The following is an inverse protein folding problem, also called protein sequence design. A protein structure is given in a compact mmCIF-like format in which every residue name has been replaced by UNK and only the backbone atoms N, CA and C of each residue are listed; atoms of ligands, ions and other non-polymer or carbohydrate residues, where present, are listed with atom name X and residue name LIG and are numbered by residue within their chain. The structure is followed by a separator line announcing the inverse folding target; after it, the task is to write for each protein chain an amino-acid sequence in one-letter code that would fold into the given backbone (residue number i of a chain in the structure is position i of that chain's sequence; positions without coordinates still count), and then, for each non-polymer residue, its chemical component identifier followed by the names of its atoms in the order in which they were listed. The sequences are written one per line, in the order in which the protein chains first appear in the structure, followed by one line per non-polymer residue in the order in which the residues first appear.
data_IF_010688733113
#
_entry.id   IF_010688733113
#
_cell.length_a   1.000
_cell.length_b   1.000
_cell.length_c   1.000
_cell.angle_alpha   90.00
_cell.angle_beta   90.00
_cell.angle_gamma   90.00
#
_symmetry.space_group_name_H-M   'P 1'
#
loop_
_entity.id
_entity.type
_entity.pdbx_description
1 polymer ?
#
# COMPACT_ATOMS: atom_id res chain seq x y z
N UNK A 1 20.46 12.29 14.30
CA UNK A 1 21.43 11.34 14.70
C UNK A 1 20.55 10.56 14.29
N UNK A 2 19.01 10.14 14.30
CA UNK A 2 18.73 8.91 14.06
C UNK A 2 18.57 8.69 12.19
N UNK A 3 17.80 9.80 11.78
CA UNK A 3 17.60 10.07 9.94
C UNK A 3 19.21 9.76 9.60
N UNK A 4 19.88 10.08 10.02
CA UNK A 4 21.79 9.80 9.49
C UNK A 4 22.04 8.14 9.60
N UNK A 5 21.30 7.46 11.15
CA UNK A 5 21.63 5.82 11.02
C UNK A 5 20.52 5.44 9.91
N UNK A 6 19.50 5.88 9.33
CA UNK A 6 18.97 5.56 8.91
C UNK A 6 19.16 5.24 7.41
N UNK A 7 19.35 6.17 6.95
CA UNK A 7 20.26 7.04 5.22
C UNK A 7 21.34 5.55 5.27
N UNK A 8 22.02 5.36 6.31
CA UNK A 8 23.01 4.28 6.26
C UNK A 8 22.56 2.63 6.56
N UNK A 9 21.31 2.45 6.85
CA UNK A 9 20.74 1.61 7.14
C UNK A 9 20.90 0.35 5.93
N UNK A 10 20.97 -1.11 5.98
CA UNK A 10 20.37 -1.99 4.88
C UNK A 10 18.99 -1.49 4.41
N UNK A 11 18.29 -1.42 5.44
CA UNK A 11 17.07 -1.48 4.41
C UNK A 11 16.64 0.00 3.52
N UNK A 12 17.12 0.80 4.21
CA UNK A 12 17.35 2.16 3.53
C UNK A 12 17.66 1.75 1.55
N UNK A 13 19.26 1.34 2.00
CA UNK A 13 19.63 0.71 0.32
C UNK A 13 18.94 -0.14 -0.31
N UNK A 14 18.23 -1.42 0.33
CA UNK A 14 17.18 -2.60 -0.01
C UNK A 14 16.30 -1.71 -0.30
N UNK A 15 15.24 -0.71 -0.11
CA UNK A 15 14.22 -0.09 -0.60
C UNK A 15 14.32 0.42 -1.74
N UNK A 16 16.04 1.72 -1.65
CA UNK A 16 16.17 2.42 -2.62
C UNK A 16 16.22 1.60 -4.26
N UNK A 17 16.90 0.38 -3.95
CA UNK A 17 17.16 -0.49 -4.90
C UNK A 17 15.88 -0.69 -5.47
N UNK A 18 14.87 -1.18 -4.80
CA UNK A 18 13.40 -2.17 -5.00
C UNK A 18 13.30 -0.68 -6.34
N UNK A 19 13.10 0.38 -5.63
CA UNK A 19 12.39 1.27 -6.04
C UNK A 19 12.81 1.67 -7.64
N UNK A 20 14.39 1.73 -7.81
CA UNK A 20 15.18 1.59 -8.53
C UNK A 20 14.88 0.45 -9.73
N UNK A 21 14.61 -0.49 -9.53
CA UNK A 21 14.45 -2.44 -10.41
C UNK A 21 12.94 -1.98 -10.82
N UNK A 22 11.98 -1.50 -9.88
CA UNK A 22 10.60 -1.66 -9.82
C UNK A 22 10.31 -0.26 -11.60
N UNK A 23 11.27 0.96 -11.21
CA UNK A 23 10.85 1.65 -11.81
C UNK A 23 11.58 1.64 -13.26
N UNK A 24 12.69 1.12 -13.33
CA UNK A 24 13.72 0.20 -14.44
C UNK A 24 12.79 -0.84 -15.46
N UNK A 25 12.11 -1.87 -14.68
CA UNK A 25 11.02 -2.55 -15.08
C UNK A 25 10.09 -2.12 -16.14
N UNK A 26 9.73 -0.90 -15.85
CA UNK A 26 8.56 -0.51 -16.42
C UNK A 26 8.98 0.79 -17.98
N UNK A 27 10.32 1.52 -17.93
CA UNK A 27 10.57 2.51 -18.65
C UNK A 27 9.94 1.72 -20.36
N UNK A 28 9.41 3.07 -20.70
CA UNK A 28 8.70 2.94 -22.52
C UNK A 28 7.50 1.70 -22.42
N UNK A 29 7.22 1.59 -21.11
CA UNK A 29 5.61 0.62 -21.43
C UNK A 29 4.40 1.15 -21.03
N UNK A 30 3.74 1.53 -21.42
CA UNK A 30 2.11 2.12 -21.22
C UNK A 30 1.67 0.91 -20.09
N UNK A 31 0.52 1.58 -19.57
CA UNK A 31 0.17 1.00 -18.24
C UNK A 31 -0.75 -0.33 -18.78
N UNK A 32 -1.14 -0.13 -20.03
CA UNK A 32 -2.19 -1.14 -20.44
C UNK A 32 -1.18 -2.69 -21.15
N UNK A 33 0.33 -2.38 -21.20
CA UNK A 33 1.22 -3.13 -21.39
C UNK A 33 0.54 -5.07 -20.99
N UNK A 34 0.47 -5.92 -21.93
CA UNK A 34 0.44 -7.30 -21.57
C UNK A 34 1.76 -7.49 -20.54
N UNK A 35 1.70 -8.07 -18.99
CA UNK A 35 2.35 -8.21 -18.10
C UNK A 35 2.16 -9.85 -17.87
N UNK A 36 3.36 -10.41 -17.03
CA UNK A 36 3.39 -11.80 -16.46
C UNK A 36 2.37 -11.70 -14.99
N UNK A 37 1.42 -11.98 -14.31
CA UNK A 37 0.46 -12.07 -13.01
C UNK A 37 0.96 -13.33 -12.74
N UNK A 38 1.68 -13.24 -11.54
CA UNK A 38 1.42 -14.62 -10.38
C UNK A 38 0.32 -14.73 -9.84
N UNK A 39 -0.05 -15.97 -9.46
CA UNK A 39 -0.95 -16.14 -8.38
C UNK A 39 -0.87 -15.81 -7.42
N UNK A 40 0.37 -14.81 -6.53
CA UNK A 40 0.16 -13.84 -5.39
C UNK A 40 -0.23 -12.87 -5.84
N UNK A 41 -0.05 -12.12 -6.81
CA UNK A 41 -0.04 -10.86 -7.33
C UNK A 41 -1.60 -10.80 -7.60
N UNK A 42 -2.74 -11.70 -8.50
CA UNK A 42 -3.71 -12.05 -7.96
C UNK A 42 -4.81 -11.88 -6.69
N UNK A 43 -4.36 -12.70 -5.69
CA UNK A 43 -4.20 -12.56 -4.51
C UNK A 43 -4.29 -11.31 -3.83
N UNK A 44 -3.76 -10.63 -4.06
CA UNK A 44 -3.41 -9.03 -3.47
C UNK A 44 -4.32 -8.12 -4.72
N UNK A 45 -4.44 -8.29 -5.61
CA UNK A 45 -5.30 -7.25 -6.55
C UNK A 45 -6.70 -8.09 -6.30
N UNK A 46 -7.01 -8.87 -6.16
CA UNK A 46 -8.69 -9.25 -5.79
C UNK A 46 -9.05 -8.32 -4.17
N UNK A 47 -7.83 -8.70 -3.47
CA UNK A 47 -7.92 -8.17 -1.95
C UNK A 47 -7.97 -6.45 -2.54
N UNK A 48 -7.43 -5.59 -2.74
CA UNK A 48 -7.59 -4.36 -3.14
C UNK A 48 -9.05 -3.99 -3.67
N UNK A 49 -9.35 -4.72 -5.09
CA UNK A 49 -10.62 -4.58 -5.56
C UNK A 49 -12.20 -5.24 -4.54
N UNK A 50 -11.85 -6.10 -3.32
CA UNK A 50 -13.07 -5.74 -2.45
C UNK A 50 -12.71 -5.13 -1.71
N UNK A 51 -11.36 -4.21 -1.10
CA UNK A 51 -11.04 -3.22 -0.26
C UNK A 51 -12.04 -1.98 -0.63
N UNK A 52 -11.97 -1.66 -2.15
CA UNK A 52 -12.58 -0.96 -2.67
C UNK A 52 -14.28 -0.65 -3.13
N UNK A 53 -15.05 -2.26 -3.04
CA UNK A 53 -16.29 -2.64 -3.03
C UNK A 53 -16.58 -1.88 -1.54
N UNK A 54 -15.85 -2.00 -0.66
CA UNK A 54 -16.02 -1.46 0.82
C UNK A 54 -16.24 -0.08 1.27
N UNK A 55 -15.99 0.72 0.41
CA UNK A 55 -16.12 2.05 0.21
C UNK A 55 -17.52 2.06 -0.13
N UNK A 56 -17.93 1.78 -1.01
CA UNK A 56 -19.60 1.93 -1.50
C UNK A 56 -20.65 1.02 0.13
N UNK A 57 -19.84 0.18 0.70
CA UNK A 57 -20.35 -0.25 2.13
C UNK A 57 -20.65 0.61 3.20
N UNK A 58 -19.69 1.60 3.01
CA UNK A 58 -19.37 2.27 4.09
C UNK A 58 -19.27 3.96 3.91
N UNK A 59 -20.72 4.34 3.95
CA UNK A 59 -20.43 5.99 3.05
C UNK A 59 -20.31 6.65 4.25
N UNK A 60 -20.07 8.30 3.56
CA UNK A 60 -19.33 9.35 4.67
C UNK A 60 -20.35 9.15 5.80
N UNK A 61 -19.99 9.59 6.93
CA UNK A 61 -20.82 9.97 8.04
C UNK A 61 -21.21 11.58 7.90
N UNK A 62 -22.57 11.85 7.49
CA UNK A 62 -22.50 13.59 8.20
C UNK A 62 -22.15 14.00 9.32
N UNK A 63 -20.96 14.52 8.74
CA UNK A 63 -20.86 15.39 9.67
C UNK A 63 -20.29 16.86 9.80
N UNK A 64 -20.18 18.02 10.85
CA UNK A 64 -20.18 19.27 10.61
C UNK A 64 -18.44 19.23 10.14
N UNK A 65 -17.75 18.87 10.44
CA UNK A 65 -15.97 18.81 10.31
C UNK A 65 -16.12 18.72 8.25
N UNK A 66 -15.32 19.58 7.84
CA UNK A 66 -15.08 19.72 6.32
C UNK A 66 -14.00 18.61 5.85
N UNK A 67 -12.90 18.12 6.80
CA UNK A 67 -12.04 17.07 6.86
C UNK A 67 -12.22 16.31 7.50
N UNK A 68 -11.63 15.30 7.54
CA UNK A 68 -11.28 13.95 8.32
C UNK A 68 -12.81 13.49 8.37
N UNK A 69 -13.05 12.40 7.27
CA UNK A 69 -14.77 11.95 7.74
C UNK A 69 -14.25 10.33 8.43
N UNK A 70 -15.22 10.69 9.37
CA UNK A 70 -14.96 9.68 10.91
C UNK A 70 -15.33 8.07 10.50
N UNK A 71 -16.41 8.10 9.03
CA UNK A 71 -16.10 6.65 8.11
C UNK A 71 -15.08 5.73 7.94
N UNK A 72 -13.83 6.53 7.80
CA UNK A 72 -13.03 5.79 7.59
C UNK A 72 -12.24 5.42 8.39
N UNK A 73 -12.65 5.65 9.43
CA UNK A 73 -12.09 4.60 11.07
C UNK A 73 -12.84 3.11 10.37
N UNK A 74 -13.84 3.26 10.29
CA UNK A 74 -14.68 1.85 10.05
C UNK A 74 -14.23 1.00 8.68
N UNK A 75 -13.73 1.92 7.90
CA UNK A 75 -13.65 1.36 6.44
C UNK A 75 -11.91 0.78 6.98
N UNK A 76 -11.16 1.27 7.87
CA UNK A 76 -9.66 0.99 8.31
C UNK A 76 -9.62 -0.15 9.24
N UNK A 77 -10.41 -0.49 10.34
CA UNK A 77 -11.03 -1.27 10.98
C UNK A 77 -11.61 -2.80 10.14
N UNK A 78 -12.22 -2.52 9.37
CA UNK A 78 -12.42 -3.26 8.47
C UNK A 78 -11.64 -4.59 7.99
N UNK A 79 -10.67 -3.05 7.14
CA UNK A 79 -9.43 -4.11 6.72
C UNK A 79 -8.50 -5.09 7.59
N UNK A 80 -7.98 -3.95 8.82
CA UNK A 80 -7.15 -4.47 9.37
C UNK A 80 -7.83 -6.05 9.92
N UNK A 81 -8.96 -5.83 10.10
CA UNK A 81 -9.74 -7.26 10.72
C UNK A 81 -9.48 -8.51 9.63
N UNK A 82 -8.90 -8.37 8.21
CA UNK A 82 -8.88 -9.01 6.94
C UNK A 82 -7.36 -9.32 6.70
N UNK A 83 -6.78 -8.43 6.92
CA UNK A 83 -5.14 -8.32 6.69
C UNK A 83 -4.49 -9.93 6.85
N UNK A 84 -4.93 -10.65 8.61
CA UNK A 84 -4.12 -11.24 8.81
C UNK A 84 -4.42 -12.88 8.18
N UNK A 85 -5.63 -12.56 7.15
CA UNK A 85 -6.06 -13.92 6.80
C UNK A 85 -5.27 -13.53 5.19
N UNK A 86 -5.21 -12.04 4.83
CA UNK A 86 -4.56 -12.00 3.85
C UNK A 86 -3.22 -12.56 3.80
N UNK A 87 -2.75 -12.05 4.93
CA UNK A 87 -1.13 -12.86 4.63
C UNK A 87 -0.61 -13.86 4.75
N UNK A 88 -1.35 -14.58 5.67
CA UNK A 88 -1.69 -16.33 5.65
C UNK A 88 -2.12 -17.23 4.21
N UNK A 89 -2.79 -16.68 3.36
CA UNK A 89 -2.97 -16.64 2.32
C UNK A 89 -1.97 -16.28 0.96
N UNK A 90 -1.23 -15.85 1.15
CA UNK A 90 -0.27 -15.18 0.71
C UNK A 90 1.33 -15.99 0.80
N UNK A 91 1.09 -16.18 2.06
CA UNK A 91 2.84 -17.12 2.45
C UNK A 91 2.44 -18.84 2.36
N UNK A 92 3.94 -18.94 1.84
CA UNK A 92 3.84 -20.17 2.37
C UNK A 92 4.34 -21.08 3.83
N UNK A 93 3.83 -22.03 4.21
CA UNK A 93 3.14 -22.59 5.09
C UNK A 93 4.41 -22.60 6.10
N UNK A 94 5.67 -22.64 5.40
CA UNK A 94 6.98 -22.56 6.45
C UNK A 94 7.13 -20.74 6.84
N UNK A 95 6.45 -19.78 6.35
CA UNK A 95 6.72 -18.73 6.42
C UNK A 95 5.47 -17.72 6.95
N UNK A 96 4.79 -18.53 7.60
CA UNK A 96 3.38 -17.79 8.46
C UNK A 96 3.74 -17.34 9.56
N UNK A 97 4.94 -17.87 10.50
CA UNK A 97 5.03 -17.05 11.70
C UNK A 97 5.77 -15.62 11.45
N UNK A 98 6.25 -15.32 9.87
CA UNK A 98 6.19 -14.01 9.43
C UNK A 98 4.81 -12.73 9.54
N UNK A 99 3.33 -13.71 9.07
CA UNK A 99 2.36 -13.05 9.03
C UNK A 99 1.87 -11.82 9.76
N UNK A 100 2.60 -11.94 11.33
CA UNK A 100 2.28 -10.48 11.97
C UNK A 100 3.05 -9.34 11.38
N UNK A 101 4.27 -9.42 11.28
CA UNK A 101 5.12 -8.44 10.77
C UNK A 101 4.54 -7.85 9.57
N UNK A 102 3.92 -8.68 8.01
CA UNK A 102 3.29 -7.96 7.35
C UNK A 102 2.10 -7.44 7.06
N UNK A 103 1.30 -8.08 8.65
CA UNK A 103 0.18 -7.06 8.69
C UNK A 103 0.36 -5.85 9.40
N UNK A 104 1.51 -5.54 9.95
CA UNK A 104 2.05 -4.28 10.43
C UNK A 104 2.31 -3.49 9.25
N UNK A 105 3.22 -3.57 8.29
CA UNK A 105 3.20 -3.06 7.10
C UNK A 105 2.00 -2.67 5.86
N UNK A 106 1.26 -3.93 6.21
CA UNK A 106 0.04 -3.76 5.23
C UNK A 106 -1.19 -2.84 5.49
N UNK A 107 -1.04 -2.89 6.79
CA UNK A 107 -1.88 -1.85 7.30
C UNK A 107 -1.58 -0.63 7.82
N UNK A 108 -0.47 0.27 7.77
CA UNK A 108 -0.18 1.34 7.40
C UNK A 108 -0.02 1.83 6.35
N UNK A 109 -0.22 0.84 5.44
CA UNK A 109 -0.39 1.31 3.63
C UNK A 109 -1.34 2.31 3.89
N UNK A 110 -2.87 1.92 4.55
CA UNK A 110 -3.86 3.11 4.04
C UNK A 110 -3.97 3.94 4.59
N UNK A 111 -3.41 4.70 5.41
CA UNK A 111 -3.42 6.00 6.22
C UNK A 111 -3.45 5.36 7.54
N UNK A 112 -3.83 6.71 8.36
CA UNK A 112 -4.03 6.70 10.00
C UNK A 112 -5.40 7.27 10.42
N UNK A 113 -5.59 6.08 10.65
CA UNK A 113 -7.34 6.18 11.27
C UNK A 113 -7.34 6.80 11.81
N UNK A 114 -6.21 7.71 12.72
CA UNK A 114 -6.56 8.79 14.41
C UNK A 114 -6.85 10.21 13.71
N UNK A 115 -5.38 9.52 12.76
CA UNK A 115 -5.37 11.27 12.20
C UNK A 115 -6.62 11.79 11.03
N UNK A 116 -7.22 10.27 10.29
CA UNK A 116 -7.56 10.50 9.04
C UNK A 116 -6.71 11.32 7.99
N UNK A 117 -5.87 10.25 7.70
CA UNK A 117 -4.70 11.10 6.90
C UNK A 117 -3.97 10.19 5.81
N UNK A 118 -3.31 10.80 5.16
CA UNK A 118 -2.68 9.25 4.08
C UNK A 118 -1.30 10.47 3.46
N UNK A 119 -0.66 9.82 2.98
CA UNK A 119 0.61 10.28 2.15
C UNK A 119 1.84 9.38 1.65
N UNK A 120 3.07 9.91 1.59
CA UNK A 120 3.68 9.33 1.09
C UNK A 120 4.42 8.58 2.16
N UNK A 121 4.46 8.42 3.17
CA UNK A 121 4.79 7.46 3.77
C UNK A 121 4.48 6.13 4.42
N UNK A 122 2.55 6.26 3.86
CA UNK A 122 2.05 5.33 4.36
C UNK A 122 2.22 4.59 2.55
N UNK A 123 2.47 5.31 1.54
CA UNK A 123 3.15 4.44 0.31
C UNK A 123 4.32 3.82 0.45
N UNK A 124 4.94 4.72 1.21
CA UNK A 124 6.55 3.64 1.45
C UNK A 124 6.14 2.05 2.31
N UNK A 125 5.48 2.33 3.08
CA UNK A 125 4.69 1.25 3.62
C UNK A 125 4.47 0.32 3.02
N UNK A 126 3.34 0.57 1.91
CA UNK A 126 3.47 -0.17 0.94
C UNK A 126 4.41 -1.60 -0.37
N UNK A 127 5.48 -0.09 -0.25
CA UNK A 127 6.65 -0.35 -1.40
C UNK A 127 7.38 -1.42 0.11
N UNK A 128 7.40 -1.10 1.16
CA UNK A 128 8.39 -2.01 2.03
C UNK A 128 7.21 -3.58 2.50
N UNK A 129 6.06 -3.46 2.20
CA UNK A 129 5.74 -4.68 2.24
C UNK A 129 5.62 -5.52 0.95
N UNK A 130 6.12 -4.97 -0.23
CA UNK A 130 6.00 -5.68 -1.19
C UNK A 130 7.68 -5.66 -1.40
N UNK A 131 8.62 -5.10 -0.86
CA UNK A 131 9.97 -5.50 -0.46
C UNK A 131 10.19 -6.96 0.87
N UNK A 132 9.03 -7.23 1.69
CA UNK A 132 9.56 -8.40 2.74
C UNK A 132 8.90 -9.35 1.78
N UNK A 133 8.05 -9.37 0.72
CA UNK A 133 7.01 -10.40 -0.29
C UNK A 133 8.28 -11.17 -1.09
N UNK A 134 8.91 -9.68 -1.32
CA UNK A 134 10.29 -10.76 -2.51
C UNK A 134 11.37 -11.29 -1.25
N UNK A 135 11.75 -10.67 0.01
CA UNK A 135 12.60 -11.68 0.70
C UNK A 135 11.95 -12.42 1.04
N UNK A 136 10.81 -12.92 0.94
CA UNK A 136 10.70 -14.38 1.53
C UNK A 136 9.99 -15.03 0.43
N UNK A 137 10.35 -14.82 -1.18
CA UNK A 137 10.22 -15.60 -2.92
C UNK A 137 8.98 -15.40 -2.84
N UNK A 138 7.94 -14.99 -2.05
CA UNK A 138 6.45 -15.44 -2.74
C UNK A 138 6.52 -13.59 -3.94
N UNK A 139 7.00 -12.92 -4.14
CA UNK A 139 7.32 -12.33 -4.98
C UNK A 139 8.51 -12.28 -5.62
N UNK A 140 8.97 -12.06 -7.14
CA UNK A 140 10.20 -12.30 -8.15
C UNK A 140 10.52 -11.24 -9.05
N UNK A 141 11.41 -11.17 -9.34
CA UNK A 141 12.18 -10.16 -10.40
C UNK A 141 10.76 -10.00 -11.41
N UNK A 142 10.30 -11.20 -11.93
CA UNK A 142 9.05 -11.80 -12.83
C UNK A 142 7.90 -10.74 -12.48
N UNK A 143 7.83 -10.56 -11.49
CA UNK A 143 6.51 -9.88 -10.78
C UNK A 143 6.84 -8.15 -11.15
N UNK A 144 8.29 -7.78 -11.60
CA UNK A 144 8.31 -6.36 -10.94
C UNK A 144 7.42 -5.40 -11.61
N UNK A 145 7.22 -5.85 -13.18
CA UNK A 145 6.44 -5.21 -14.49
C UNK A 145 4.76 -4.72 -13.67
N UNK A 146 4.22 -6.14 -13.03
CA UNK A 146 2.95 -6.19 -12.73
C UNK A 146 2.24 -5.87 -11.23
N UNK A 147 3.67 -5.81 -10.42
CA UNK A 147 3.77 -4.49 -9.21
C UNK A 147 3.52 -3.05 -9.79
N UNK A 148 3.81 -2.77 -10.51
CA UNK A 148 4.20 -1.34 -10.91
C UNK A 148 2.99 -1.45 -12.02
N UNK A 149 2.62 -2.23 -12.76
CA UNK A 149 1.45 -1.68 -13.80
C UNK A 149 0.25 -2.24 -13.41
N UNK A 150 0.10 -2.97 -12.58
CA UNK A 150 -1.42 -3.48 -11.81
C UNK A 150 -1.78 -3.24 -10.22
N UNK A 151 -0.79 -3.89 -9.18
CA UNK A 151 -0.74 -3.89 -8.21
C UNK A 151 -1.11 -2.00 -7.37
N UNK A 152 0.20 -1.44 -7.65
CA UNK A 152 0.37 -0.19 -7.34
C UNK A 152 -0.83 0.97 -8.41
N UNK A 153 -1.09 0.56 -9.36
CA UNK A 153 -2.43 1.17 -10.26
C UNK A 153 -3.12 1.15 -9.66
N UNK A 154 -3.92 -0.28 -9.13
CA UNK A 154 -4.89 -0.34 -8.29
C UNK A 154 -4.94 0.28 -7.13
N UNK A 155 -4.08 0.17 -6.49
CA UNK A 155 -3.60 1.28 -4.90
C UNK A 155 -4.02 2.45 -4.82
N UNK A 156 -3.14 2.62 -5.99
CA UNK A 156 -3.43 4.22 -6.41
C UNK A 156 -5.14 4.95 -6.35
N UNK A 157 -5.61 3.93 -7.49
CA UNK A 157 -7.27 3.76 -7.56
C UNK A 157 -8.14 3.84 -6.52
N UNK A 158 -7.44 2.77 -5.62
CA UNK A 158 -8.28 2.41 -4.17
C UNK A 158 -8.26 4.09 -3.29
N UNK A 159 -6.93 4.27 -2.90
CA UNK A 159 -6.43 5.31 -2.49
C UNK A 159 -6.81 6.99 -2.83
N UNK A 160 -7.01 7.05 -4.09
CA UNK A 160 -7.99 8.13 -4.71
C UNK A 160 -9.25 8.34 -4.38
N UNK A 161 -10.11 7.04 -4.32
CA UNK A 161 -11.40 6.99 -3.75
C UNK A 161 -11.85 6.59 -1.95
N UNK A 162 -10.49 6.83 -1.44
CA UNK A 162 -10.37 6.92 -0.11
C UNK A 162 -10.12 8.10 -0.02
N UNK A 163 -9.74 8.90 -0.22
CA UNK A 163 -9.32 10.30 -0.38
C UNK A 163 -10.37 11.25 -0.37
N UNK A 164 -11.25 10.94 -1.51
CA UNK A 164 -11.93 11.30 -1.97
C UNK A 164 -13.28 11.74 -1.16
N UNK A 165 -13.51 10.34 -1.04
CA UNK A 165 -14.79 9.89 -0.42
C UNK A 165 -14.80 9.99 1.09
N UNK A 166 -13.60 9.71 1.93
CA UNK A 166 -12.94 10.32 3.43
C UNK A 166 -12.82 11.45 3.69
N UNK A 167 -11.94 12.48 2.53
CA UNK A 167 -11.87 13.87 2.51
C UNK A 167 -10.38 13.40 3.40
N UNK A 168 -9.73 12.27 3.27
CA UNK A 168 -8.46 12.77 4.39
C UNK A 168 -7.40 13.54 3.72
N UNK A 169 -7.03 13.96 5.04
CA UNK A 169 -5.95 15.08 5.07
C UNK A 169 -4.37 14.40 4.61
N UNK A 170 -3.84 15.45 3.74
CA UNK A 170 -2.14 15.42 3.73
C UNK A 170 -1.54 15.18 4.73
N UNK A 171 -0.92 13.80 4.80
CA UNK A 171 0.02 13.38 5.99
C UNK A 171 1.09 14.15 5.19
N UNK A 172 2.18 14.93 6.67
CA UNK A 172 3.19 15.69 6.30
C UNK A 172 3.09 16.09 4.96
N UNK A 173 2.42 16.65 4.52
CA UNK A 173 2.40 18.28 3.19
C UNK A 173 3.62 19.45 3.43
N UNK A 174 4.10 18.73 2.76
CA UNK A 174 5.38 20.45 2.27
C UNK A 174 4.46 21.78 1.93
N UNK A 175 2.73 22.21 2.27
CA UNK A 175 2.27 23.01 1.36
C UNK A 175 2.54 22.89 0.06
N UNK A 176 2.46 24.21 -0.68
CA UNK A 176 3.13 24.29 -1.66
C UNK A 176 4.28 24.28 -2.83
N UNK A 177 5.12 23.81 -1.71
CA UNK A 177 6.55 23.11 -2.31
C UNK A 177 7.03 21.60 -1.63
N UNK A 178 5.37 20.94 -1.65
CA UNK A 178 5.19 19.65 -2.10
C UNK A 178 4.87 19.37 -3.45
N UNK A 179 5.71 18.15 -3.83
CA UNK A 179 5.25 17.15 -5.19
C UNK A 179 3.80 16.89 -5.48
N UNK A 180 3.56 16.67 -4.50
CA UNK A 180 1.98 16.24 -4.58
C UNK A 180 0.90 16.16 -3.23
N UNK A 181 -0.19 15.66 -2.89
CA UNK A 181 -0.66 16.45 -1.68
C UNK A 181 -1.04 15.33 -0.68
#
# INVERSE_FOLDING_TARGET
RTLVRWTKSQSFAALEALVAELGSSVVGRPVSSDVHVSPALHVVMRALDEMSCWVEDIPPLQQAMRYGNKAFKHWHVRMVQHAPALMVSLLPDDAHAEADELVGYWTDAFGNPTRIDYGTGHELALLTWVHCLRKLHVFTAADNQAVVLRLLERYLQLMRQLQTTYWLEPAGSHGGWGLDD
#
